data_IF_240492811955
#
_entry.id   IF_240492811955
#
_cell.length_a   1.000
_cell.length_b   1.000
_cell.length_c   1.000
_cell.angle_alpha   90.00
_cell.angle_beta   90.00
_cell.angle_gamma   90.00
#
_symmetry.space_group_name_H-M   'P 1'
#
loop_
_entity.id
_entity.type
_entity.pdbx_description
1 polymer ?
#
# COMPACT_ATOMS: atom_id res chain seq x y z
N UNK A 1 -0.07 9.15 30.50
CA UNK A 1 0.83 8.85 29.51
C UNK A 1 1.88 7.73 29.86
N UNK A 2 2.32 6.74 28.74
CA UNK A 2 2.57 5.75 28.67
C UNK A 2 4.26 6.13 28.13
N UNK A 3 5.12 5.98 29.05
CA UNK A 3 6.18 5.70 29.00
C UNK A 3 7.14 4.87 28.07
N UNK A 4 6.58 5.26 26.60
CA UNK A 4 7.19 4.16 25.57
C UNK A 4 9.16 4.57 26.14
N UNK A 5 9.29 2.90 26.43
CA UNK A 5 10.82 2.97 26.45
C UNK A 5 11.72 3.57 25.76
N UNK A 6 12.62 4.35 26.09
CA UNK A 6 13.58 5.20 25.61
C UNK A 6 14.55 4.32 24.82
N UNK A 7 14.92 3.30 24.83
CA UNK A 7 15.64 2.58 24.41
C UNK A 7 15.90 1.66 23.15
N UNK A 8 16.86 1.77 21.88
CA UNK A 8 16.53 0.82 20.82
C UNK A 8 16.28 -0.23 20.67
N UNK A 9 15.48 -0.86 20.16
CA UNK A 9 15.31 -2.32 20.07
C UNK A 9 16.74 -2.97 19.44
N UNK A 10 17.58 -3.01 18.46
CA UNK A 10 18.54 -3.59 17.59
C UNK A 10 19.64 -3.22 18.68
N UNK A 11 20.33 -1.78 19.26
CA UNK A 11 21.40 -1.92 19.83
C UNK A 11 20.95 -1.49 21.60
N UNK A 12 20.27 -1.21 21.98
CA UNK A 12 19.72 -0.50 23.52
C UNK A 12 20.20 0.24 23.59
N UNK A 13 20.78 1.74 22.86
CA UNK A 13 20.97 3.02 22.43
C UNK A 13 19.72 3.60 23.03
N UNK A 14 20.04 5.24 23.40
CA UNK A 14 18.95 6.01 23.63
C UNK A 14 18.12 6.69 22.16
N UNK A 15 17.15 6.84 22.16
CA UNK A 15 16.18 7.14 21.24
C UNK A 15 15.62 8.35 21.16
N UNK A 16 15.67 9.22 20.07
CA UNK A 16 14.86 10.17 20.02
C UNK A 16 13.42 9.87 18.84
N UNK A 17 12.64 10.70 19.34
CA UNK A 17 11.27 10.88 18.67
C UNK A 17 11.34 12.25 17.80
N UNK A 18 11.01 12.48 16.48
CA UNK A 18 10.90 13.39 15.64
C UNK A 18 9.39 13.33 14.66
N UNK A 19 8.49 14.12 14.82
CA UNK A 19 7.87 14.52 13.47
C UNK A 19 8.51 14.56 12.37
N UNK A 20 7.81 13.76 10.60
CA UNK A 20 9.04 13.92 9.81
C UNK A 20 8.24 13.34 8.62
N UNK A 21 8.65 12.98 7.89
CA UNK A 21 8.16 12.20 6.57
C UNK A 21 9.16 10.75 6.83
N UNK A 22 8.25 9.73 6.38
CA UNK A 22 8.94 8.69 6.16
C UNK A 22 8.25 7.86 5.10
N UNK A 23 9.30 6.67 4.69
CA UNK A 23 9.28 6.45 3.60
C UNK A 23 9.09 5.20 3.34
N UNK A 24 7.59 4.37 3.72
CA UNK A 24 7.00 3.56 4.02
C UNK A 24 6.96 2.00 3.62
N UNK A 25 8.45 1.46 3.60
CA UNK A 25 8.82 0.35 2.36
C UNK A 25 8.15 -0.86 3.28
N UNK A 26 7.92 -0.70 3.69
CA UNK A 26 7.48 -2.05 4.62
C UNK A 26 6.41 -2.60 4.39
N UNK A 27 5.23 -1.82 4.14
CA UNK A 27 3.80 -1.94 3.01
C UNK A 27 4.33 -2.81 1.88
N UNK A 28 5.47 -2.88 0.95
CA UNK A 28 6.05 -3.51 -0.39
C UNK A 28 5.88 -2.66 -1.08
N UNK A 29 5.65 -1.91 -0.97
CA UNK A 29 5.55 -0.70 -2.06
C UNK A 29 6.30 0.52 -1.78
N UNK A 30 7.06 0.67 -2.76
CA UNK A 30 8.14 1.53 -2.49
C UNK A 30 7.49 3.02 -3.14
N UNK A 31 6.64 3.52 -3.07
CA UNK A 31 6.64 4.98 -3.39
C UNK A 31 5.56 5.53 -2.58
N UNK A 32 5.69 4.52 -1.27
CA UNK A 32 4.53 5.33 -0.19
C UNK A 32 5.03 6.06 1.04
N UNK A 33 5.05 7.34 1.02
CA UNK A 33 5.41 7.99 1.61
C UNK A 33 3.97 8.81 3.30
N UNK A 34 4.84 8.53 4.33
CA UNK A 34 3.81 8.89 5.35
C UNK A 34 4.26 10.21 5.76
N UNK A 35 3.36 11.28 5.77
CA UNK A 35 3.43 12.79 6.57
C UNK A 35 3.05 13.21 7.65
N UNK A 36 3.81 13.98 8.66
CA UNK A 36 3.43 13.78 9.84
C UNK A 36 3.87 12.96 10.65
N UNK A 37 3.76 11.98 10.32
CA UNK A 37 4.73 10.59 11.32
C UNK A 37 5.48 10.76 12.46
N UNK A 38 5.63 10.14 13.39
CA UNK A 38 6.64 10.17 14.62
C UNK A 38 7.25 8.88 14.37
N UNK A 39 8.58 8.98 14.44
CA UNK A 39 9.98 8.55 13.80
C UNK A 39 10.89 8.37 15.15
N UNK A 40 10.97 7.12 15.28
CA UNK A 40 12.21 7.04 16.60
C UNK A 40 13.47 6.67 15.65
N UNK A 41 14.41 7.43 16.03
CA UNK A 41 15.64 7.31 15.37
C UNK A 41 16.26 7.06 16.85
N UNK A 42 17.67 5.76 16.62
CA UNK A 42 18.63 5.45 17.22
C UNK A 42 19.94 6.13 16.87
N UNK A 43 20.33 7.66 17.42
CA UNK A 43 21.95 8.22 16.88
C UNK A 43 23.03 7.08 17.12
N UNK A 44 22.98 6.08 18.01
CA UNK A 44 24.12 4.97 18.02
C UNK A 44 24.16 4.24 16.50
N UNK A 45 22.72 3.71 16.44
CA UNK A 45 23.06 2.26 15.26
C UNK A 45 22.27 2.76 13.97
N UNK A 46 22.12 4.20 14.13
CA UNK A 46 21.12 4.67 12.65
C UNK A 46 19.80 3.83 12.36
N UNK A 47 19.15 2.80 13.27
CA UNK A 47 17.97 2.59 12.58
C UNK A 47 17.03 3.78 13.02
N UNK A 48 15.74 3.84 12.06
CA UNK A 48 14.65 4.48 11.72
C UNK A 48 13.30 3.44 11.83
N UNK A 49 12.30 3.73 12.59
CA UNK A 49 11.06 2.90 12.61
C UNK A 49 10.21 4.50 13.05
N UNK A 50 8.72 4.37 12.04
CA UNK A 50 7.95 5.15 12.08
C UNK A 50 6.89 4.60 13.48
N UNK A 51 5.94 5.31 14.12
CA UNK A 51 5.23 5.34 15.57
C UNK A 51 4.24 5.51 14.44
N UNK A 52 3.21 3.95 14.24
CA UNK A 52 1.80 4.03 13.39
C UNK A 52 1.03 3.59 14.76
N UNK A 53 0.12 4.62 15.14
CA UNK A 53 -0.63 4.50 16.38
C UNK A 53 -1.87 3.65 15.03
N UNK A 54 -2.57 3.83 14.27
CA UNK A 54 -3.92 2.86 13.31
C UNK A 54 -2.79 2.14 12.35
N UNK A 55 -2.08 0.89 12.31
CA UNK A 55 -1.77 0.11 11.33
C UNK A 55 -2.73 -0.23 10.85
N UNK A 56 -4.11 -0.73 10.68
CA UNK A 56 -5.15 -0.95 9.79
C UNK A 56 -5.71 -0.49 9.03
N UNK A 57 -5.84 0.86 9.65
CA UNK A 57 -6.30 2.45 9.29
C UNK A 57 -5.24 2.46 7.61
N UNK A 58 -4.12 2.74 7.94
CA UNK A 58 -2.99 2.81 7.30
C UNK A 58 -3.10 2.00 6.17
N UNK A 59 -3.21 0.61 6.17
CA UNK A 59 -3.04 -0.61 5.30
C UNK A 59 -4.30 -0.52 4.44
N UNK A 60 -5.72 0.22 4.98
CA UNK A 60 -7.00 0.02 4.13
C UNK A 60 -7.01 1.69 3.54
N UNK A 61 -6.26 2.41 3.94
CA UNK A 61 -6.18 3.61 3.12
C UNK A 61 -5.31 3.52 2.26
N UNK A 62 -4.24 2.97 2.10
CA UNK A 62 -3.15 2.40 0.67
C UNK A 62 -4.09 1.47 0.07
N UNK A 63 -4.72 0.42 0.58
CA UNK A 63 -6.02 -0.19 -0.63
C UNK A 63 -6.84 0.66 -1.18
N UNK A 64 -7.37 1.11 -0.36
CA UNK A 64 -8.28 2.39 -1.01
C UNK A 64 -7.55 3.09 -2.21
N UNK A 65 -6.66 3.94 -1.73
CA UNK A 65 -5.52 4.25 -2.62
C UNK A 65 -5.30 3.70 -3.95
N UNK A 66 -5.00 2.79 -3.83
CA UNK A 66 -4.18 1.59 -5.14
C UNK A 66 -5.90 1.54 -6.20
N UNK A 67 -6.87 1.30 -5.48
CA UNK A 67 -8.22 0.84 -5.98
C UNK A 67 -8.88 1.96 -7.08
N UNK A 68 -8.78 3.20 -6.44
CA UNK A 68 -8.98 4.29 -6.67
C UNK A 68 -7.94 5.14 -7.91
N UNK A 69 -6.67 4.81 -8.14
CA UNK A 69 -5.72 5.16 -8.70
C UNK A 69 -6.41 5.30 -10.34
N UNK A 70 -6.53 6.25 -11.36
CA UNK A 70 -6.28 6.38 -12.60
C UNK A 70 -5.70 5.36 -13.71
N UNK A 71 -4.58 5.37 -12.84
CA UNK A 71 -3.21 4.76 -13.40
C UNK A 71 -3.35 3.09 -13.61
N UNK A 72 -2.66 2.77 -14.34
CA UNK A 72 -2.32 0.95 -14.68
C UNK A 72 -2.16 0.37 -13.17
N UNK A 73 -2.71 -1.04 -12.78
CA UNK A 73 -2.15 -1.20 -11.54
C UNK A 73 -0.57 -1.69 -11.91
N UNK A 74 0.48 -1.71 -10.98
CA UNK A 74 1.77 -2.46 -11.20
C UNK A 74 1.57 -3.52 -10.60
N UNK A 75 2.99 -4.24 -10.48
CA UNK A 75 2.83 -5.35 -9.91
C UNK A 75 3.13 -5.52 -8.39
N UNK A 76 3.79 -4.51 -7.64
CA UNK A 76 3.63 -4.55 -6.41
C UNK A 76 2.66 -4.42 -5.56
N UNK A 77 1.43 -3.30 -6.51
CA UNK A 77 0.13 -2.57 -6.00
C UNK A 77 -1.02 -4.21 -6.04
N UNK A 78 -0.53 -5.10 -6.97
CA UNK A 78 -1.30 -6.33 -7.28
C UNK A 78 -0.97 -7.57 -6.31
N UNK A 79 0.42 -7.38 -5.40
CA UNK A 79 0.72 -8.23 -4.47
C UNK A 79 0.72 -7.42 -3.00
N UNK A 80 0.41 -6.51 -3.58
CA UNK A 80 -0.32 -5.27 -2.03
C UNK A 80 -2.11 -5.97 -1.95
N UNK A 81 -2.64 -5.74 -2.53
CA UNK A 81 -3.77 -6.01 -2.39
C UNK A 81 -4.30 -7.60 -2.49
N UNK A 82 -3.62 -8.41 -3.10
CA UNK A 82 -3.53 -10.15 -3.12
C UNK A 82 -3.30 -10.11 -1.00
N UNK A 83 -2.24 -9.31 -0.89
CA UNK A 83 -1.67 -9.41 0.49
C UNK A 83 -2.77 -8.94 2.00
N UNK A 84 -3.34 -7.88 1.21
CA UNK A 84 -4.18 -6.95 2.18
C UNK A 84 -5.69 -8.21 2.42
N UNK A 85 -5.96 -8.61 1.20
CA UNK A 85 -7.44 -9.46 1.04
C UNK A 85 -6.81 -11.04 2.10
N UNK A 86 -5.83 -11.07 2.37
CA UNK A 86 -5.02 -12.40 2.92
C UNK A 86 -4.83 -13.15 2.13
N UNK A 87 -4.91 -13.46 1.08
CA UNK A 87 -4.58 -14.89 -0.22
C UNK A 87 -3.86 -14.99 -0.36
N UNK A 88 -3.18 -16.29 -0.65
CA UNK A 88 -1.83 -17.08 -0.83
C UNK A 88 -2.53 -16.81 -2.60
N UNK A 89 -0.73 -16.76 -3.45
CA UNK A 89 -0.83 -16.50 -4.92
C UNK A 89 -2.58 -17.92 -5.85
N UNK A 90 -1.81 -18.78 -4.71
CA UNK A 90 -3.27 -19.38 -5.69
C UNK A 90 -4.45 -19.65 -5.59
N UNK A 91 -5.02 -18.93 -4.23
CA UNK A 91 -6.13 -18.60 -3.80
C UNK A 91 -6.75 -17.30 -4.76
N UNK A 92 -5.81 -16.00 -5.07
CA UNK A 92 -6.03 -15.31 -5.82
C UNK A 92 -5.93 -15.54 -7.17
N UNK A 93 -5.14 -16.58 -8.04
CA UNK A 93 -5.19 -16.69 -9.08
C UNK A 93 -6.41 -17.60 -9.71
N UNK A 94 -7.09 -18.20 -8.30
CA UNK A 94 -7.92 -18.78 -9.36
C UNK A 94 -9.09 -18.07 -9.01
N UNK A 95 -9.32 -16.90 -8.07
CA UNK A 95 -10.14 -16.28 -7.98
C UNK A 95 -10.21 -15.20 -9.32
N UNK A 96 -9.01 -14.72 -9.93
CA UNK A 96 -9.28 -14.59 -10.78
C UNK A 96 -8.88 -14.84 -12.55
N UNK A 97 -9.46 -16.73 -12.40
CA UNK A 97 -9.47 -17.20 -13.66
C UNK A 97 -8.67 -17.57 -14.51
N UNK A 98 -7.21 -17.00 -13.26
CA UNK A 98 -5.47 -17.20 -14.16
C UNK A 98 -4.50 -18.48 -13.41
N UNK A 99 -3.53 -18.93 -14.22
CA UNK A 99 -2.96 -19.69 -13.42
C UNK A 99 -1.63 -18.75 -12.21
N UNK A 100 -1.38 -19.47 -12.19
CA UNK A 100 -0.12 -19.16 -10.99
C UNK A 100 1.30 -18.07 -11.19
N UNK A 101 1.56 -18.57 -12.63
CA UNK A 101 2.83 -18.23 -13.06
C UNK A 101 2.30 -17.19 -13.92
N UNK A 102 1.20 -16.71 -14.23
CA UNK A 102 0.33 -15.40 -14.68
C UNK A 102 0.73 -14.60 -13.78
N UNK A 103 0.27 -14.67 -12.85
CA UNK A 103 -0.09 -14.21 -11.09
C UNK A 103 1.32 -13.18 -10.99
N UNK A 104 1.93 -14.51 -10.67
CA UNK A 104 3.57 -14.14 -10.58
C UNK A 104 4.03 -13.45 -11.65
N UNK A 105 3.75 -13.29 -12.65
CA UNK A 105 4.79 -11.99 -13.26
C UNK A 105 4.14 -11.23 -13.54
N UNK A 106 2.62 -11.08 -13.71
CA UNK A 106 2.41 -10.23 -12.89
C UNK A 106 3.02 -9.15 -11.62
N UNK A 107 2.58 -9.91 -10.72
CA UNK A 107 3.36 -9.63 -9.38
C UNK A 107 4.79 -9.08 -9.56
N UNK A 108 5.96 -9.33 -10.22
CA UNK A 108 7.02 -9.29 -10.94
C UNK A 108 6.83 -7.86 -11.61
N UNK A 109 6.37 -7.78 -12.37
CA UNK A 109 6.14 -6.86 -13.39
C UNK A 109 6.90 -7.45 -14.67
N UNK A 110 7.08 -8.70 -14.64
CA UNK A 110 7.99 -9.46 -15.75
C UNK A 110 6.35 -9.31 -17.17
N UNK A 111 4.87 -9.21 -16.89
CA UNK A 111 4.04 -9.21 -17.91
C UNK A 111 3.54 -7.53 -17.30
N UNK A 112 3.23 -6.80 -18.00
CA UNK A 112 2.17 -6.55 -17.97
C UNK A 112 0.86 -6.52 -17.51
N UNK A 113 -0.39 -5.95 -16.64
CA UNK A 113 -1.33 -6.17 -16.98
C UNK A 113 -2.41 -5.87 -17.49
N UNK A 114 -2.85 -6.19 -18.40
CA UNK A 114 -4.20 -5.92 -19.39
C UNK A 114 -5.77 -5.07 -18.52
N UNK A 115 -6.25 -3.97 -19.16
CA UNK A 115 -6.89 -3.41 -18.58
C UNK A 115 -8.36 -4.38 -18.11
N UNK A 116 -8.53 -5.76 -18.31
CA UNK A 116 -9.69 -6.28 -18.41
C UNK A 116 -9.56 -7.20 -16.46
N UNK A 117 -8.10 -7.42 -16.76
CA UNK A 117 -7.21 -7.99 -15.48
C UNK A 117 -7.31 -6.71 -14.45
N UNK A 118 -6.99 -5.94 -14.34
CA UNK A 118 -6.46 -4.87 -13.88
C UNK A 118 -8.21 -4.07 -12.84
N UNK A 119 -9.24 -4.11 -13.93
CA UNK A 119 -10.87 -3.78 -13.31
C UNK A 119 -11.10 -4.94 -12.52
N UNK A 120 -10.64 -5.98 -13.06
CA UNK A 120 -11.01 -7.73 -12.14
C UNK A 120 -10.83 -7.51 -10.51
N UNK A 121 -8.99 -7.15 -11.15
CA UNK A 121 -8.29 -6.85 -9.51
C UNK A 121 -8.87 -5.79 -8.75
N UNK A 122 -8.93 -4.96 -9.27
CA UNK A 122 -9.61 -3.91 -8.42
C UNK A 122 -11.18 -3.88 -7.93
N UNK A 123 -12.18 -4.64 -8.90
CA UNK A 123 -13.29 -5.02 -8.16
C UNK A 123 -13.72 -6.10 -7.34
N UNK A 124 -12.23 -6.95 -7.22
CA UNK A 124 -12.51 -8.16 -6.12
C UNK A 124 -11.95 -7.57 -4.95
N UNK A 125 -11.00 -6.64 -4.60
CA UNK A 125 -10.05 -5.90 -4.02
C UNK A 125 -11.51 -5.07 -3.21
N UNK A 126 -12.23 -4.22 -3.75
CA UNK A 126 -13.35 -3.46 -3.25
C UNK A 126 -14.16 -4.97 -3.05
N UNK A 127 -14.57 -5.44 -2.93
CA UNK A 127 -15.93 -6.49 -3.02
C UNK A 127 -15.43 -7.23 -1.21
N UNK A 128 -14.01 -7.92 -1.57
CA UNK A 128 -13.76 -8.74 -0.33
C UNK A 128 -12.85 -8.04 0.50
N UNK A 129 -12.49 -6.91 0.42
CA UNK A 129 -11.48 -5.73 1.17
C UNK A 129 -12.57 -5.15 2.14
N UNK A 130 -12.30 -5.30 3.75
CA UNK A 130 -12.81 -5.00 4.65
C UNK A 130 -12.68 -3.47 4.64
N UNK A 131 -14.25 -2.27 4.76
CA UNK A 131 -14.02 -1.63 4.99
C UNK A 131 -14.26 -0.37 3.69
N UNK A 132 -13.31 -1.30 2.22
CA UNK A 132 -13.36 -0.72 1.02
C UNK A 132 -14.78 -0.53 0.10
N UNK A 133 -15.30 -1.25 0.78
CA UNK A 133 -16.76 -0.86 0.09
C UNK A 133 -17.60 0.46 0.32
N UNK A 134 -17.26 0.84 1.42
CA UNK A 134 -18.40 2.09 1.89
C UNK A 134 -17.67 3.26 1.21
N UNK A 135 -16.17 3.37 0.93
CA UNK A 135 -15.53 4.21 0.48
C UNK A 135 -16.03 4.43 -1.39
N UNK A 136 -16.46 3.20 -2.04
CA UNK A 136 -15.77 2.80 -3.15
C UNK A 136 -17.03 3.57 -4.31
N UNK A 137 -17.86 3.94 -3.39
CA UNK A 137 -19.02 4.67 -4.47
C UNK A 137 -17.93 5.87 -5.21
N UNK A 138 -17.35 6.36 -4.65
CA UNK A 138 -16.86 7.57 -5.55
C UNK A 138 -15.44 7.20 -6.14
N UNK A 139 -15.09 5.93 -6.62
CA UNK A 139 -13.85 5.22 -6.70
C UNK A 139 -14.71 4.87 -8.04
N UNK A 140 -15.91 3.96 -8.16
CA UNK A 140 -16.73 3.29 -9.28
C UNK A 140 -16.18 4.57 -10.41
N UNK A 141 -16.69 5.71 -9.95
CA UNK A 141 -16.91 6.62 -11.17
C UNK A 141 -15.63 6.97 -12.02
N UNK A 142 -14.43 6.59 -11.36
CA UNK A 142 -12.92 6.82 -11.47
C UNK A 142 -12.68 5.39 -12.93
N UNK A 143 -13.58 4.60 -12.29
CA UNK A 143 -12.41 3.29 -13.25
C UNK A 143 -12.87 3.17 -15.07
N UNK A 144 -13.69 4.45 -15.64
CA UNK A 144 -14.08 4.75 -16.87
C UNK A 144 -13.11 5.43 -17.73
N UNK A 145 -12.17 5.90 -16.86
CA UNK A 145 -11.11 6.79 -17.28
C UNK A 145 -9.58 5.73 -17.03
N UNK A 146 -9.07 4.76 -16.80
CA UNK A 146 -7.35 3.91 -16.77
C UNK A 146 -7.02 4.61 -18.51
N UNK A 147 -5.61 5.02 -18.38
CA UNK A 147 -5.19 5.26 -19.30
C UNK A 147 -3.90 4.29 -19.44
N UNK A 148 -4.55 3.38 -20.37
CA UNK A 148 -3.46 1.98 -20.73
C UNK A 148 -2.32 2.82 -21.04
N UNK A 149 -2.10 4.07 -21.51
CA UNK A 149 -0.36 4.59 -22.03
C UNK A 149 0.17 4.54 -21.41
N UNK A 150 -0.02 5.11 -19.67
CA UNK A 150 0.62 5.22 -18.57
C UNK A 150 0.71 4.11 -18.07
N UNK A 151 0.78 2.78 -18.74
CA UNK A 151 1.39 1.76 -17.90
C UNK A 151 2.67 1.80 -17.44
N UNK A 152 3.22 1.15 -16.09
CA UNK A 152 4.25 1.35 -15.52
C UNK A 152 5.41 2.65 -15.13
N UNK A 153 4.03 3.50 -14.89
CA UNK A 153 5.13 4.95 -14.29
C UNK A 153 4.12 4.67 -12.84
N UNK A 154 5.24 4.58 -11.62
CA UNK A 154 5.35 4.42 -10.25
C UNK A 154 4.44 6.04 -10.00
N UNK A 155 3.49 5.24 -9.17
CA UNK A 155 2.41 7.00 -8.72
C UNK A 155 3.09 6.86 -7.06
N UNK A 156 3.44 7.64 -6.82
CA UNK A 156 3.88 8.15 -5.74
C UNK A 156 2.38 8.52 -4.72
N UNK A 157 2.31 7.61 -3.56
CA UNK A 157 1.32 7.70 -2.85
C UNK A 157 1.73 8.26 -1.40
N UNK A 158 0.93 9.92 -1.06
CA UNK A 158 1.38 10.29 0.63
C UNK A 158 -0.08 10.41 0.96
N UNK A 159 0.48 9.98 2.31
CA UNK A 159 -0.50 9.76 3.29
C UNK A 159 -0.11 10.06 4.10
N UNK A 160 -1.30 11.51 4.70
CA UNK A 160 -1.15 11.76 6.28
C UNK A 160 -1.67 10.88 7.20
N UNK A 161 -0.53 10.53 8.27
CA UNK A 161 -0.44 9.51 9.27
C UNK A 161 -1.26 9.82 10.45
N UNK A 162 -1.68 11.01 10.63
CA UNK A 162 -2.66 11.79 11.44
C UNK A 162 -4.01 11.27 11.22
N UNK A 163 -4.58 12.02 9.98
CA UNK A 163 -5.96 11.77 9.23
C UNK A 163 -6.36 10.98 8.36
N UNK A 164 -5.52 9.34 8.18
CA UNK A 164 -5.33 8.89 6.90
C UNK A 164 -6.06 9.29 5.52
N UNK A 165 -5.75 10.78 4.74
CA UNK A 165 -6.07 10.68 3.97
C UNK A 165 -4.94 10.75 3.05
N UNK A 166 -4.93 10.42 1.64
CA UNK A 166 -3.81 10.15 0.43
C UNK A 166 -3.92 11.07 -0.63
N UNK A 167 -3.30 11.55 -0.82
CA UNK A 167 -2.68 12.25 -2.39
C UNK A 167 -1.97 11.45 -2.88
N UNK A 168 -2.00 11.73 -4.44
CA UNK A 168 -0.91 11.43 -5.44
C UNK A 168 -0.18 12.23 -5.71
N UNK A 169 1.59 11.99 -6.23
CA UNK A 169 2.21 13.16 -6.72
C UNK A 169 3.36 12.50 -7.41
#
# INVERSE_FOLDING_TARGET
MQNFKTSCIECGGEVAIKKGTYRFRESGLDTVVLKGVEIVRCPACGDESPIIANLDGLLRTLALAIVTSKLPLTGPEVRYLRKYLGMSGDQFARMLHTDKSTLSKWETGAVNIGSKSDLLIRAVALHLGRGLRDEAEEAVRGFELIDEESANVPHRIEVDAATLTFAYS
#
